data_IF_385340702336
#
_entry.id   IF_385340702336
#
_cell.length_a   1.000
_cell.length_b   1.000
_cell.length_c   1.000
_cell.angle_alpha   90.00
_cell.angle_beta   90.00
_cell.angle_gamma   90.00
#
_symmetry.space_group_name_H-M   'P 1'
#
loop_
_entity.id
_entity.type
_entity.pdbx_description
1 polymer ?
#
# COMPACT_ATOMS: atom_id res chain seq x y z
N UNK A 1 12.88 -16.22 0.17
CA UNK A 1 12.88 -17.29 0.95
C UNK A 1 12.35 -18.41 0.03
N UNK A 2 13.00 -19.82 0.09
CA UNK A 2 12.85 -20.99 -1.08
C UNK A 2 11.28 -21.23 -0.91
N UNK A 3 10.92 -21.73 0.31
CA UNK A 3 9.16 -21.74 0.74
C UNK A 3 8.10 -20.98 -0.03
N UNK A 4 8.50 -20.12 0.46
CA UNK A 4 7.35 -18.73 -0.18
C UNK A 4 7.52 -19.12 -1.90
N UNK A 5 8.34 -18.92 -2.41
CA UNK A 5 8.77 -18.61 -4.22
C UNK A 5 8.36 -20.21 -4.55
N UNK A 6 8.48 -21.39 -3.71
CA UNK A 6 7.85 -22.09 -4.12
C UNK A 6 6.47 -22.66 -4.09
N UNK A 7 5.97 -22.23 -2.93
CA UNK A 7 4.42 -21.92 -2.55
C UNK A 7 3.55 -21.02 -3.84
N UNK A 8 3.86 -20.05 -3.87
CA UNK A 8 3.68 -18.91 -4.57
C UNK A 8 3.57 -19.64 -5.98
N UNK A 9 4.49 -20.11 -6.51
CA UNK A 9 4.69 -20.48 -8.25
C UNK A 9 3.81 -21.78 -8.64
N UNK A 10 4.12 -22.64 -7.61
CA UNK A 10 3.77 -24.13 -7.85
C UNK A 10 2.42 -24.62 -6.84
N UNK A 11 2.40 -24.01 -5.51
CA UNK A 11 0.92 -24.31 -4.61
C UNK A 11 -0.38 -24.33 -5.31
N UNK A 12 -0.86 -24.89 -4.78
CA UNK A 12 -2.63 -25.16 -4.67
C UNK A 12 -3.27 -23.14 -3.72
N UNK A 13 -4.10 -23.45 -3.96
CA UNK A 13 -4.84 -22.11 -3.83
C UNK A 13 -4.65 -22.24 -1.97
N UNK A 14 -4.56 -23.07 -1.20
CA UNK A 14 -4.09 -22.66 0.16
C UNK A 14 -3.24 -22.91 0.82
N UNK A 15 -2.05 -23.50 -0.49
CA UNK A 15 -0.47 -23.24 -0.19
C UNK A 15 -0.23 -21.47 -0.63
N UNK A 16 -1.21 -21.02 -1.33
CA UNK A 16 -0.70 -19.18 -1.47
C UNK A 16 -1.62 -18.51 -0.90
N UNK A 17 -2.40 -19.29 -0.31
CA UNK A 17 -3.15 -18.50 0.71
C UNK A 17 -1.83 -18.10 2.09
N UNK A 18 -1.82 -19.60 2.19
CA UNK A 18 -0.82 -19.52 3.50
C UNK A 18 1.03 -18.90 3.22
N UNK A 19 1.04 -18.72 2.17
CA UNK A 19 2.34 -17.83 1.60
C UNK A 19 1.56 -16.59 1.56
N UNK A 20 0.94 -16.25 1.42
CA UNK A 20 -0.11 -14.77 1.40
C UNK A 20 -0.06 -14.45 2.97
N UNK A 21 -0.79 -15.37 4.01
CA UNK A 21 -0.60 -14.94 5.12
C UNK A 21 0.80 -14.55 5.92
N UNK A 22 1.45 -15.42 5.89
CA UNK A 22 2.80 -15.01 6.17
C UNK A 22 3.66 -14.17 5.40
N UNK A 23 3.74 -13.45 4.38
CA UNK A 23 3.83 -12.02 3.97
C UNK A 23 3.28 -11.09 4.11
N UNK A 24 1.90 -10.75 4.72
CA UNK A 24 0.99 -10.27 5.85
C UNK A 24 1.67 -10.51 7.12
N UNK A 25 2.03 -11.53 8.01
CA UNK A 25 2.29 -11.21 9.14
C UNK A 25 3.80 -10.82 8.89
N UNK A 26 4.62 -10.86 8.21
CA UNK A 26 6.08 -10.80 7.80
C UNK A 26 6.17 -8.67 7.57
N UNK A 27 5.17 -8.34 7.30
CA UNK A 27 4.95 -6.69 6.93
C UNK A 27 4.43 -6.16 8.04
N UNK A 28 3.71 -6.55 8.73
CA UNK A 28 3.34 -5.94 10.00
C UNK A 28 4.28 -5.01 10.94
N UNK A 29 5.75 -5.84 11.23
CA UNK A 29 6.40 -5.15 11.68
C UNK A 29 7.22 -4.37 11.01
N UNK A 30 7.43 -3.65 10.03
CA UNK A 30 7.96 -2.83 8.90
C UNK A 30 6.95 -1.52 9.43
N UNK A 31 5.67 -1.52 10.21
CA UNK A 31 4.98 -0.45 10.11
C UNK A 31 5.32 0.08 11.36
N UNK A 32 6.24 -0.36 12.07
CA UNK A 32 6.70 0.06 13.24
C UNK A 32 7.93 0.81 13.18
N UNK A 33 7.95 1.57 14.17
CA UNK A 33 9.26 2.35 14.13
C UNK A 33 10.23 1.27 14.57
N UNK A 34 12.14 1.41 13.91
CA UNK A 34 11.82 2.19 12.95
C UNK A 34 10.97 1.82 11.58
N UNK A 35 9.90 2.60 11.17
CA UNK A 35 9.29 2.18 9.48
C UNK A 35 9.86 2.26 8.43
N UNK A 36 9.82 0.61 7.83
CA UNK A 36 10.35 0.67 6.63
C UNK A 36 8.77 0.32 5.70
N UNK A 37 8.23 1.59 5.40
CA UNK A 37 6.85 1.46 4.87
C UNK A 37 6.99 0.67 3.15
N UNK A 38 7.94 1.21 2.37
CA UNK A 38 8.17 0.50 0.98
C UNK A 38 8.44 -0.67 1.36
N UNK A 39 9.22 -1.42 2.52
CA UNK A 39 9.52 -2.64 2.31
C UNK A 39 8.18 -3.73 2.78
N UNK A 40 7.15 -3.21 3.70
CA UNK A 40 5.93 -3.12 3.95
C UNK A 40 5.14 -3.17 2.37
N UNK A 41 5.00 -2.40 2.08
CA UNK A 41 4.04 -2.01 0.93
C UNK A 41 4.38 -3.15 0.07
N UNK A 42 5.87 -3.53 -0.06
CA UNK A 42 6.33 -4.98 -1.11
C UNK A 42 5.75 -6.27 -1.11
N UNK A 43 5.77 -6.33 0.68
CA UNK A 43 5.55 -7.71 1.19
C UNK A 43 3.99 -7.75 1.07
N UNK A 44 3.28 -6.83 1.37
CA UNK A 44 1.71 -6.99 1.18
C UNK A 44 1.17 -6.88 -0.21
N UNK A 45 1.51 -5.90 -1.19
CA UNK A 45 1.55 -6.39 -2.66
C UNK A 45 1.45 -7.73 -2.74
N UNK A 46 2.72 -8.26 -2.60
CA UNK A 46 3.13 -9.89 -3.17
C UNK A 46 1.59 -10.56 -2.14
N UNK A 47 1.54 -10.07 -0.66
CA UNK A 47 0.48 -11.24 -0.16
C UNK A 47 -0.77 -10.91 -0.86
N UNK A 48 -1.58 -9.68 -1.31
CA UNK A 48 -2.83 -9.22 -1.67
C UNK A 48 -2.60 -10.24 -3.01
N UNK A 49 -1.56 -10.22 -4.03
CA UNK A 49 -1.17 -11.02 -5.06
C UNK A 49 -1.73 -12.49 -5.18
N UNK A 50 -1.64 -12.70 -3.83
CA UNK A 50 -1.28 -14.63 -3.60
C UNK A 50 -2.35 -15.10 -2.81
N UNK A 51 -3.32 -14.16 -2.20
CA UNK A 51 -4.51 -14.03 -1.17
C UNK A 51 -5.25 -14.75 -2.17
N UNK A 52 -6.33 -15.65 -1.76
CA UNK A 52 -7.60 -15.88 -2.10
C UNK A 52 -8.70 -14.61 -1.73
N UNK A 53 -9.00 -13.89 -2.95
CA UNK A 53 -9.94 -13.17 -3.38
C UNK A 53 -11.45 -12.85 -1.84
N UNK A 54 -11.89 -14.48 -1.79
CA UNK A 54 -12.71 -14.27 -0.78
C UNK A 54 -11.93 -14.79 0.70
N UNK A 55 -11.12 -15.08 0.46
CA UNK A 55 -10.24 -15.53 1.88
C UNK A 55 -10.14 -14.16 3.22
N UNK A 56 -9.60 -14.62 4.04
CA UNK A 56 -9.37 -13.44 5.20
C UNK A 56 -7.99 -12.72 4.99
N UNK A 57 -7.32 -13.37 4.23
CA UNK A 57 -6.06 -12.72 4.39
C UNK A 57 -6.13 -11.44 3.17
N UNK A 58 -6.76 -11.64 2.16
CA UNK A 58 -6.53 -10.46 1.32
C UNK A 58 -7.61 -8.97 1.80
N UNK A 59 -8.85 -9.18 2.54
CA UNK A 59 -9.35 -8.06 2.88
C UNK A 59 -7.78 -6.94 4.14
N UNK A 60 -7.19 -7.83 4.78
CA UNK A 60 -6.95 -8.15 5.93
C UNK A 60 -4.97 -7.43 5.49
N UNK A 61 -4.58 -7.42 4.22
CA UNK A 61 -3.63 -7.41 3.54
C UNK A 61 -3.94 -6.17 2.78
N UNK A 62 -4.92 -5.97 2.28
CA UNK A 62 -5.22 -4.91 1.16
C UNK A 62 -5.58 -3.44 2.11
N UNK A 63 -6.25 -3.81 3.17
CA UNK A 63 -6.13 -2.59 4.32
C UNK A 63 -4.40 -2.24 4.50
N UNK A 64 -3.89 -3.19 5.36
CA UNK A 64 -2.52 -2.75 5.70
C UNK A 64 -1.29 -2.24 4.38
N UNK A 65 -1.66 -2.28 3.21
CA UNK A 65 -1.34 -2.10 1.61
C UNK A 65 -1.37 -0.53 1.59
N UNK A 66 -2.79 -0.46 1.95
CA UNK A 66 -3.31 0.94 1.65
C UNK A 66 -3.01 1.85 3.07
N UNK A 67 -2.61 1.57 4.15
CA UNK A 67 -1.84 2.43 5.41
C UNK A 67 -0.30 2.25 4.65
N UNK A 68 0.66 1.67 4.50
CA UNK A 68 1.89 0.93 4.21
C UNK A 68 1.92 2.35 3.08
N UNK A 69 0.96 2.79 2.01
CA UNK A 69 1.48 3.16 0.65
C UNK A 69 0.93 4.57 1.24
N UNK A 70 -0.17 5.11 1.89
CA UNK A 70 -0.36 6.17 2.46
C UNK A 70 0.41 7.26 3.16
N UNK A 71 1.30 6.59 4.39
CA UNK A 71 2.01 6.87 5.43
C UNK A 71 2.96 6.97 4.67
N UNK A 72 3.80 6.41 3.07
CA UNK A 72 4.95 7.29 2.18
C UNK A 72 4.62 8.50 1.75
N UNK A 73 3.23 9.34 1.81
CA UNK A 73 3.06 10.84 1.26
C UNK A 73 3.89 11.67 2.09
N UNK A 74 3.07 11.70 3.14
CA UNK A 74 4.21 12.94 4.17
C UNK A 74 5.78 12.51 4.50
N UNK A 75 6.13 11.55 3.67
CA UNK A 75 8.13 11.50 3.55
C UNK A 75 8.47 12.23 2.60
N UNK A 76 7.68 12.08 1.84
CA UNK A 76 8.23 12.88 0.05
C UNK A 76 7.48 14.15 -0.09
N UNK A 77 6.08 14.24 -0.02
CA UNK A 77 5.82 15.31 -0.18
C UNK A 77 6.68 16.98 0.05
N UNK A 78 7.12 17.11 1.10
CA UNK A 78 7.91 18.09 1.05
C UNK A 78 9.21 18.36 0.47
N UNK A 79 9.50 16.78 0.01
CA UNK A 79 10.71 16.85 -0.93
C UNK A 79 10.50 17.05 -2.13
N UNK A 80 9.09 16.90 -2.95
CA UNK A 80 8.78 17.10 -4.21
C UNK A 80 8.14 19.00 -4.01
N UNK A 81 7.43 19.24 -3.38
CA UNK A 81 7.56 20.45 -2.82
C UNK A 81 9.08 21.27 -2.85
N UNK A 82 9.83 21.00 -2.53
CA UNK A 82 10.71 21.95 -2.19
C UNK A 82 12.18 21.77 -2.91
N UNK A 83 12.05 20.79 -4.07
CA UNK A 83 12.14 20.58 -5.07
C UNK A 83 11.97 20.89 -6.01
N UNK A 84 10.88 21.28 -6.37
CA UNK A 84 9.31 21.13 -7.81
C UNK A 84 9.68 20.34 -8.57
N UNK A 85 9.91 19.04 -7.97
CA UNK A 85 10.15 17.65 -8.48
C UNK A 85 9.04 16.77 -9.35
N UNK A 86 8.92 16.96 -10.71
CA UNK A 86 8.04 16.05 -11.43
C UNK A 86 7.84 14.66 -10.72
N UNK A 87 8.86 14.19 -10.60
CA UNK A 87 9.26 12.69 -10.52
C UNK A 87 8.59 12.18 -9.28
N UNK A 88 8.73 13.30 -8.05
CA UNK A 88 8.45 13.01 -7.09
C UNK A 88 6.35 13.28 -6.86
N UNK A 89 6.33 14.53 -7.37
CA UNK A 89 4.85 14.51 -7.45
C UNK A 89 4.11 13.27 -8.41
N UNK A 90 4.50 12.54 -9.54
CA UNK A 90 4.33 11.43 -10.03
C UNK A 90 3.79 10.61 -8.80
N UNK A 91 5.49 10.26 -7.94
CA UNK A 91 5.17 9.07 -7.11
C UNK A 91 4.03 9.55 -5.85
N UNK A 92 3.92 10.73 -5.33
CA UNK A 92 2.52 10.32 -4.65
C UNK A 92 1.18 10.57 -5.14
N UNK A 93 0.79 10.80 -6.73
CA UNK A 93 0.37 10.35 -7.41
C UNK A 93 -0.10 8.96 -7.19
N UNK A 94 0.75 8.23 -7.72
CA UNK A 94 0.70 6.98 -7.75
C UNK A 94 0.66 5.99 -6.53
N UNK A 95 0.94 6.54 -5.21
CA UNK A 95 0.97 6.19 -3.55
C UNK A 95 0.03 6.57 -3.76
N UNK A 96 -1.10 7.70 -3.42
CA UNK A 96 -2.40 8.07 -3.41
C UNK A 96 -3.24 7.32 -4.18
N UNK A 97 -3.19 6.79 -5.40
CA UNK A 97 -4.08 5.83 -6.02
C UNK A 97 -4.40 4.51 -5.85
N UNK A 98 -2.54 4.19 -5.18
CA UNK A 98 -2.54 2.51 -5.06
C UNK A 98 -3.27 2.69 -3.48
N UNK A 99 -2.60 3.72 -2.78
CA UNK A 99 -3.56 3.51 -1.32
C UNK A 99 -5.27 3.50 -1.26
N UNK A 100 -5.53 4.40 -2.21
CA UNK A 100 -7.20 4.63 -2.47
C UNK A 100 -7.53 3.11 -2.60
N UNK A 101 -7.15 2.53 -3.75
CA UNK A 101 -7.22 0.98 -4.39
C UNK A 101 -7.43 0.30 -3.38
N UNK A 102 -6.23 0.25 -2.28
CA UNK A 102 -6.22 -0.90 -1.48
C UNK A 102 -6.58 -0.51 0.11
N UNK A 103 -7.11 0.65 0.14
CA UNK A 103 -8.49 1.23 1.57
C UNK A 103 -9.58 0.76 0.75
N UNK A 104 -9.95 0.90 0.21
CA UNK A 104 -11.34 0.40 -0.78
C UNK A 104 -11.78 -1.02 -0.69
N UNK A 105 -10.40 -1.98 -1.24
CA UNK A 105 -10.34 -3.38 -0.98
C UNK A 105 -10.13 -4.08 0.23
N UNK A 106 -9.69 -3.19 1.31
CA UNK A 106 -9.63 -3.47 2.97
C UNK A 106 -10.84 -2.96 3.55
N UNK A 107 -11.51 -2.21 3.56
CA UNK A 107 -12.36 -1.85 3.87
C UNK A 107 -13.34 -2.20 5.25
N UNK A 108 -13.91 -3.59 4.90
CA UNK A 108 -14.12 -4.63 5.47
C UNK A 108 -13.58 -4.60 6.96
N UNK A 109 -12.43 -4.63 7.14
CA UNK A 109 -10.82 -4.97 8.11
C UNK A 109 -11.89 -3.96 9.37
N UNK A 110 -11.27 -2.38 9.02
CA UNK A 110 -12.07 -1.64 9.68
C UNK A 110 -12.40 -0.61 8.79
N UNK A 111 -13.53 -0.07 8.72
CA UNK A 111 -14.66 0.36 8.00
C UNK A 111 -14.34 2.03 8.58
N UNK A 112 -14.40 2.60 9.41
CA UNK A 112 -14.07 3.14 10.30
C UNK A 112 -12.66 4.10 10.09
N UNK A 113 -11.96 3.16 10.08
CA UNK A 113 -10.12 4.11 9.77
C UNK A 113 -10.19 3.87 8.64
N UNK A 114 -10.59 3.14 7.58
CA UNK A 114 -10.69 3.05 6.04
C UNK A 114 -11.25 4.10 5.91
N UNK A 115 -12.06 4.37 6.41
CA UNK A 115 -12.94 6.20 5.47
C UNK A 115 -12.47 7.00 5.92
N UNK A 116 -11.57 7.15 7.16
CA UNK A 116 -10.95 7.98 7.76
C UNK A 116 -9.67 8.71 6.40
N UNK A 117 -9.21 7.31 6.50
CA UNK A 117 -7.70 7.28 5.89
C UNK A 117 -8.32 7.74 4.04
N UNK A 118 -9.12 7.60 3.66
CA UNK A 118 -9.48 7.80 2.08
C UNK A 118 -10.33 9.15 2.21
N UNK A 119 -10.83 9.89 3.12
CA UNK A 119 -11.00 10.96 3.23
C UNK A 119 -9.68 11.70 3.45
N UNK A 120 -8.54 11.74 4.05
CA UNK A 120 -7.19 12.18 3.50
C UNK A 120 -6.48 11.86 2.26
N UNK A 121 -7.02 11.00 1.71
CA UNK A 121 -6.32 10.55 0.29
C UNK A 121 -7.48 11.97 -0.52
N UNK A 122 -8.76 11.60 -0.27
CA UNK A 122 -8.96 13.16 -1.47
C UNK A 122 -8.83 14.82 -0.81
N UNK A 123 -8.19 14.45 0.29
CA UNK A 123 -7.18 16.12 0.79
C UNK A 123 -6.20 16.02 0.07
N UNK A 124 -5.38 15.08 0.21
CA UNK A 124 -4.22 15.39 -1.31
C UNK A 124 -4.28 15.35 -2.27
N UNK A 125 -5.10 14.69 -2.97
CA UNK A 125 -5.44 14.67 -4.55
C UNK A 125 -4.81 16.22 -5.15
N UNK A 126 -5.90 17.24 -4.39
CA UNK A 126 -5.72 18.49 -5.36
C UNK A 126 -4.51 19.16 -5.26
N UNK A 127 -3.78 19.05 -4.24
CA UNK A 127 -2.42 19.70 -3.87
C UNK A 127 -1.57 19.05 -4.91
N UNK A 128 -1.54 17.52 -4.86
CA UNK A 128 -0.49 16.68 -5.72
C UNK A 128 -1.00 16.97 -7.42
N UNK A 129 -2.16 17.72 -7.81
CA UNK A 129 -3.01 17.40 -9.14
C UNK A 129 -2.25 19.12 -9.48
N UNK A 130 -1.86 19.79 -8.33
CA UNK A 130 -1.57 21.00 -8.49
C UNK A 130 -0.19 21.14 -8.69
N UNK A 131 0.60 20.14 -7.99
CA UNK A 131 2.35 20.40 -7.94
C UNK A 131 2.61 19.55 -9.74
N UNK A 132 1.71 19.00 -9.93
CA UNK A 132 2.28 17.72 -11.42
C UNK A 132 1.83 19.01 -12.24
N UNK A 133 0.79 19.79 -12.48
CA UNK A 133 0.32 20.80 -13.74
C UNK A 133 2.08 21.80 -13.02
N UNK A 134 2.38 21.93 -11.89
CA UNK A 134 3.36 23.36 -11.97
C UNK A 134 4.93 22.72 -12.50
N UNK A 135 5.20 21.31 -11.81
CA UNK A 135 6.21 20.78 -12.07
C UNK A 135 6.46 19.91 -13.10
N UNK A 136 5.65 19.30 -14.18
CA UNK A 136 5.84 18.09 -14.71
C UNK A 136 5.30 19.31 -16.13
N UNK A 137 6.14 19.95 -16.91
CA UNK A 137 6.16 20.51 -18.26
C UNK A 137 6.49 19.81 -19.51
#
# INVERSE_FOLDING_TARGET
MPFLEYAIRYGDPQAKENAAALLYTGAAPLLQPPQDLAGAAELLRLAVQNANPTGKVYPAANYLLGLATLFQVPQIDPQAEKQKSCDLARQEEALLAAADSALTAGQSVNPEAAQKNLGIIKQYKPRVASMLKAYCK
#
